data_IF_527073138845
#
_entry.id   IF_527073138845
#
_cell.length_a   1.000
_cell.length_b   1.000
_cell.length_c   1.000
_cell.angle_alpha   90.00
_cell.angle_beta   90.00
_cell.angle_gamma   90.00
#
_symmetry.space_group_name_H-M   'P 1'
#
loop_
_entity.id
_entity.type
_entity.pdbx_description
1 polymer ?
#
# COMPACT_ATOMS: atom_id res chain seq x y z
N UNK A 1 26.08 5.17 10.42
CA UNK A 1 24.82 3.98 9.96
C UNK A 1 23.38 4.66 9.65
N UNK A 2 23.61 5.10 8.16
CA UNK A 2 22.66 5.86 7.45
C UNK A 2 22.76 5.66 6.30
N UNK A 3 23.11 4.26 5.60
CA UNK A 3 23.37 3.63 4.00
C UNK A 3 22.01 2.74 4.13
N UNK A 4 21.83 2.14 5.28
CA UNK A 4 20.80 1.22 5.04
C UNK A 4 18.91 1.59 4.34
N UNK A 5 18.87 2.83 5.00
CA UNK A 5 17.41 3.38 4.71
C UNK A 5 17.59 3.49 3.98
N UNK A 6 17.85 4.14 2.78
CA UNK A 6 17.95 4.55 1.70
C UNK A 6 18.20 3.36 0.59
N UNK A 7 18.72 2.58 1.11
CA UNK A 7 18.76 0.98 0.30
C UNK A 7 17.44 0.44 -0.05
N UNK A 8 16.45 0.12 1.12
CA UNK A 8 15.47 0.02 1.39
C UNK A 8 14.33 0.27 0.71
N UNK A 9 14.63 2.02 0.89
CA UNK A 9 13.85 3.09 -0.20
C UNK A 9 13.64 2.89 -1.22
N UNK A 10 15.00 2.71 -1.95
CA UNK A 10 15.47 2.67 -3.28
C UNK A 10 14.73 1.01 -3.55
N UNK A 11 14.96 -0.25 -2.89
CA UNK A 11 14.38 -1.24 -3.55
C UNK A 11 12.54 -0.95 -3.44
N UNK A 12 12.44 -0.86 -2.55
CA UNK A 12 10.66 0.04 -2.57
C UNK A 12 9.79 0.29 -3.97
N UNK A 13 10.75 0.89 -4.24
CA UNK A 13 10.35 1.63 -5.75
C UNK A 13 10.74 0.53 -6.74
N UNK A 14 11.33 -0.33 -6.72
CA UNK A 14 11.74 -1.12 -7.56
C UNK A 14 10.98 -2.78 -7.35
N UNK A 15 10.08 -3.04 -6.74
CA UNK A 15 9.73 -4.59 -6.56
C UNK A 15 8.02 -4.56 -6.62
N UNK A 16 7.49 -4.49 -7.36
CA UNK A 16 7.71 -5.25 -9.09
C UNK A 16 8.57 -4.03 -9.81
N UNK A 17 9.44 -4.08 -10.74
CA UNK A 17 9.68 -3.51 -11.18
C UNK A 17 9.19 -2.51 -12.12
N UNK A 18 8.05 -1.54 -11.86
CA UNK A 18 7.15 -1.02 -12.43
C UNK A 18 8.35 -0.69 -14.35
N UNK A 19 7.44 -0.26 -15.03
CA UNK A 19 7.64 0.21 -16.30
C UNK A 19 8.26 1.30 -16.07
N UNK A 20 10.01 1.69 -16.45
CA UNK A 20 10.53 2.66 -16.02
C UNK A 20 9.95 3.93 -16.18
N UNK A 21 8.74 4.42 -16.55
CA UNK A 21 7.95 5.43 -16.42
C UNK A 21 7.28 5.26 -14.85
N UNK A 22 6.49 4.76 -14.71
CA UNK A 22 5.87 4.31 -13.16
C UNK A 22 6.72 4.31 -12.14
N UNK A 23 7.84 3.84 -11.96
CA UNK A 23 9.02 4.12 -10.95
C UNK A 23 9.49 5.32 -11.01
N UNK A 24 9.95 6.46 -11.94
CA UNK A 24 10.23 7.65 -11.78
C UNK A 24 9.17 8.08 -11.66
N UNK A 25 7.93 8.04 -11.78
CA UNK A 25 5.99 8.75 -10.64
C UNK A 25 6.61 8.78 -9.46
N UNK A 26 6.44 7.30 -9.11
CA UNK A 26 6.71 7.45 -7.42
C UNK A 26 7.65 7.74 -6.82
N UNK A 27 8.64 7.83 -7.50
CA UNK A 27 9.96 8.33 -7.11
C UNK A 27 9.91 10.07 -6.87
N UNK A 28 9.22 11.02 -7.83
CA UNK A 28 8.68 12.18 -8.04
C UNK A 28 7.80 12.54 -7.06
N UNK A 29 6.83 11.73 -6.64
CA UNK A 29 5.69 12.02 -5.66
C UNK A 29 6.66 11.98 -4.17
N UNK A 30 7.95 11.15 -4.26
CA UNK A 30 8.01 10.96 -2.89
C UNK A 30 9.29 12.34 -2.60
N UNK A 31 10.00 12.63 -3.60
CA UNK A 31 10.69 13.64 -3.71
C UNK A 31 10.40 15.04 -3.63
N UNK A 32 8.96 15.15 -4.07
CA UNK A 32 8.65 16.38 -4.23
C UNK A 32 7.89 16.42 -2.33
N UNK A 33 7.41 15.59 -2.09
CA UNK A 33 6.51 15.45 -0.45
C UNK A 33 4.73 15.79 -0.90
N UNK A 34 4.71 14.76 -2.10
CA UNK A 34 3.19 14.59 -2.34
C UNK A 34 3.12 12.79 -1.76
N UNK A 35 3.73 12.22 -1.23
CA UNK A 35 3.57 11.04 -1.07
C UNK A 35 4.81 10.53 -0.05
N UNK A 36 4.51 10.05 1.29
CA UNK A 36 5.59 9.68 2.18
C UNK A 36 5.71 8.10 2.06
N UNK A 37 6.98 7.66 2.28
CA UNK A 37 7.55 6.31 1.79
C UNK A 37 8.19 5.62 3.05
N UNK A 38 7.82 4.68 3.98
CA UNK A 38 8.68 4.38 4.80
C UNK A 38 9.06 2.78 4.86
N UNK A 39 10.11 2.21 4.68
CA UNK A 39 10.50 0.86 4.93
C UNK A 39 10.96 0.56 6.64
N UNK A 40 10.16 -0.64 7.02
CA UNK A 40 10.02 -1.17 8.30
C UNK A 40 10.57 -2.83 7.82
N UNK A 41 12.05 -3.08 8.36
CA UNK A 41 12.61 -4.47 7.84
C UNK A 41 11.92 -5.28 9.28
N UNK A 42 11.45 -6.48 8.54
CA UNK A 42 10.79 -7.23 10.19
C UNK A 42 11.90 -8.70 9.82
N UNK A 43 12.73 -8.62 11.03
CA UNK A 43 13.62 -10.02 11.12
C UNK A 43 12.80 -11.36 11.46
N UNK A 44 12.62 -12.09 10.44
CA UNK A 44 11.60 -13.60 10.43
C UNK A 44 11.90 -14.45 11.75
N UNK A 45 13.04 -13.77 12.17
CA UNK A 45 12.98 -15.10 13.53
C UNK A 45 12.82 -13.98 14.56
N UNK A 46 12.08 -13.24 14.31
CA UNK A 46 10.78 -12.28 15.58
C UNK A 46 9.68 -12.67 15.05
N UNK A 47 9.08 -13.52 14.13
CA UNK A 47 7.83 -13.76 13.33
C UNK A 47 7.18 -14.92 14.29
N UNK A 48 7.82 -16.09 14.83
CA UNK A 48 7.09 -16.71 15.88
C UNK A 48 6.84 -16.43 16.66
N UNK A 49 5.50 -15.71 17.22
CA UNK A 49 5.28 -15.56 18.43
C UNK A 49 3.56 -16.16 18.42
N UNK A 50 3.10 -16.45 19.56
CA UNK A 50 1.91 -16.88 19.76
C UNK A 50 0.74 -16.06 18.92
N UNK A 51 0.71 -14.74 18.53
CA UNK A 51 0.18 -13.56 17.54
C UNK A 51 -0.06 -14.10 16.06
N UNK A 52 1.37 -14.79 15.77
CA UNK A 52 1.61 -15.03 14.73
C UNK A 52 1.08 -16.36 14.50
N UNK A 53 0.76 -17.48 15.30
CA UNK A 53 0.25 -18.22 15.37
C UNK A 53 -1.68 -18.59 14.97
N UNK A 54 -1.86 -17.40 15.63
CA UNK A 54 -3.29 -17.09 15.71
C UNK A 54 -3.57 -16.25 14.01
N UNK A 55 -2.81 -15.52 13.76
CA UNK A 55 -2.59 -15.09 12.36
C UNK A 55 -2.76 -16.20 11.46
N UNK A 56 -1.69 -16.98 11.40
CA UNK A 56 -2.05 -18.37 10.56
C UNK A 56 -3.25 -19.06 10.94
N UNK A 57 -3.67 -19.22 11.89
CA UNK A 57 -5.58 -19.53 12.02
C UNK A 57 -6.51 -19.44 11.48
N UNK A 58 -6.37 -17.94 11.67
CA UNK A 58 -7.30 -17.51 10.78
C UNK A 58 -7.44 -16.94 9.44
N UNK A 59 -5.96 -16.80 8.97
CA UNK A 59 -5.80 -16.90 7.45
C UNK A 59 -6.14 -18.19 6.66
N UNK A 60 -5.93 -19.25 7.47
CA UNK A 60 -6.31 -20.92 6.90
C UNK A 60 -7.88 -20.98 6.60
N UNK A 61 -8.84 -20.12 7.31
CA UNK A 61 -10.41 -19.95 7.03
C UNK A 61 -10.50 -18.74 5.83
N UNK A 62 -9.71 -18.40 4.92
CA UNK A 62 -10.14 -17.43 3.82
C UNK A 62 -9.43 -18.23 2.47
N UNK A 63 -10.06 -17.79 1.45
CA UNK A 63 -10.02 -17.92 -0.10
C UNK A 63 -8.82 -18.35 -0.41
N UNK A 64 -7.71 -18.76 -0.63
CA UNK A 64 -5.69 -18.41 -0.44
C UNK A 64 -5.79 -19.38 -1.64
N UNK A 65 -4.73 -18.49 -2.47
CA UNK A 65 -4.45 -18.90 -3.69
C UNK A 65 -3.18 -19.71 -3.27
N UNK A 66 -2.35 -19.42 -2.66
CA UNK A 66 -1.32 -20.48 -2.56
C UNK A 66 -0.86 -20.69 -0.61
N UNK A 67 -0.18 -21.55 -0.35
CA UNK A 67 0.74 -21.61 1.13
C UNK A 67 1.60 -20.15 1.33
N UNK A 68 1.99 -19.72 0.54
CA UNK A 68 3.29 -18.85 0.41
C UNK A 68 2.27 -17.81 0.40
N UNK A 69 1.11 -17.36 -0.33
CA UNK A 69 -0.39 -16.32 -0.58
C UNK A 69 -0.26 -16.00 1.49
N UNK A 70 -0.54 -17.49 1.84
CA UNK A 70 -1.35 -17.32 3.41
C UNK A 70 -0.34 -17.61 4.14
N UNK A 71 1.03 -17.59 4.19
CA UNK A 71 2.01 -16.50 5.30
C UNK A 71 2.30 -15.52 4.99
N UNK A 72 2.31 -14.93 4.10
CA UNK A 72 2.59 -13.59 4.22
C UNK A 72 0.99 -12.62 4.49
N UNK A 73 -0.39 -13.17 3.95
CA UNK A 73 -1.41 -12.37 4.61
C UNK A 73 -1.12 -12.99 6.72
N UNK A 74 -0.79 -13.52 7.26
CA UNK A 74 -0.31 -13.87 8.29
C UNK A 74 0.57 -13.29 8.69
N UNK A 75 1.99 -12.78 8.18
CA UNK A 75 2.95 -11.64 8.56
C UNK A 75 2.14 -10.05 8.33
N UNK A 76 1.09 -9.68 7.42
CA UNK A 76 0.70 -8.76 7.38
C UNK A 76 -0.59 -8.32 8.73
N UNK A 77 -1.00 -9.79 8.77
CA UNK A 77 -2.14 -9.93 9.91
C UNK A 77 -0.95 -9.23 11.61
N UNK A 78 -0.10 -10.30 11.88
CA UNK A 78 0.66 -9.86 12.94
C UNK A 78 1.19 -8.70 12.31
N UNK A 79 1.85 -8.12 11.72
CA UNK A 79 2.14 -7.00 11.78
C UNK A 79 0.95 -5.90 12.45
N UNK A 80 0.25 -5.75 11.56
CA UNK A 80 -1.14 -4.68 11.94
C UNK A 80 -1.51 -4.85 13.03
N UNK A 81 -1.55 -6.06 13.76
CA UNK A 81 -2.08 -6.53 15.20
C UNK A 81 -0.46 -6.03 16.43
N UNK A 82 0.77 -6.05 16.07
CA UNK A 82 1.66 -5.17 16.46
C UNK A 82 0.99 -3.46 16.35
N UNK A 83 0.66 -2.81 15.41
CA UNK A 83 0.61 -1.18 15.37
C UNK A 83 -0.88 -1.09 16.50
N UNK A 84 -1.51 -2.44 16.84
CA UNK A 84 -3.22 -2.21 17.73
C UNK A 84 -4.50 -2.07 16.56
N UNK A 85 -4.06 -2.68 15.56
CA UNK A 85 -5.26 -2.81 15.07
C UNK A 85 -5.99 -4.31 15.52
N UNK A 86 -7.03 -4.29 15.88
CA UNK A 86 -8.32 -5.04 16.22
C UNK A 86 -8.96 -5.60 15.17
N UNK A 87 -9.48 -4.95 14.08
CA UNK A 87 -10.20 -5.36 12.96
C UNK A 87 -9.44 -6.02 11.93
N UNK A 88 -9.43 -7.12 11.35
CA UNK A 88 -8.68 -7.53 10.60
C UNK A 88 -9.79 -7.67 9.52
N UNK A 89 -9.90 -7.64 8.38
CA UNK A 89 -10.51 -8.09 7.25
C UNK A 89 -9.47 -8.86 6.01
N UNK A 90 -9.96 -9.95 5.43
CA UNK A 90 -9.69 -10.66 3.91
C UNK A 90 -9.82 -10.04 2.68
N UNK A 91 -9.27 -10.07 1.62
CA UNK A 91 -10.15 -9.66 0.22
C UNK A 91 -10.70 -8.82 0.54
N UNK A 92 -10.77 -7.50 1.12
CA UNK A 92 -11.59 -6.44 0.98
C UNK A 92 -11.43 -5.64 -0.17
N UNK A 93 -13.02 -5.38 -0.85
CA UNK A 93 -12.25 -4.25 -1.98
C UNK A 93 -12.47 -2.92 -1.56
N UNK A 94 -11.41 -2.08 -2.26
CA UNK A 94 -10.94 -0.96 -1.65
C UNK A 94 -12.53 0.25 -2.23
N UNK A 95 -12.54 1.60 -1.78
CA UNK A 95 -13.81 1.90 -2.17
C UNK A 95 -13.79 2.29 -4.01
N UNK A 96 -12.83 1.88 -4.67
CA UNK A 96 -13.03 2.26 -5.62
C UNK A 96 -13.22 0.00 -6.80
N UNK A 97 -14.04 0.40 -7.25
CA UNK A 97 -14.99 -0.39 -7.60
C UNK A 97 -14.42 -2.04 -8.17
N UNK A 98 -12.87 -1.98 -8.37
CA UNK A 98 -12.14 -3.32 -8.98
C UNK A 98 -10.77 -3.70 -8.09
N UNK A 99 -10.64 -3.48 -7.13
CA UNK A 99 -9.41 -3.61 -6.47
C UNK A 99 -9.65 -4.52 -5.17
N UNK A 100 -9.18 -5.25 -4.75
CA UNK A 100 -9.09 -5.80 -3.51
C UNK A 100 -7.61 -5.62 -2.77
N UNK A 101 -7.79 -5.95 -1.66
CA UNK A 101 -6.64 -5.83 -0.62
C UNK A 101 -6.26 -7.39 -0.11
N UNK A 102 -5.51 -7.90 -0.08
CA UNK A 102 -5.15 -9.07 0.97
C UNK A 102 -5.71 -8.93 2.46
N UNK A 103 -4.90 -7.75 3.44
CA UNK A 103 -5.60 -8.03 4.58
C UNK A 103 -5.76 -6.42 4.67
N UNK A 104 -6.82 -6.09 5.50
CA UNK A 104 -7.06 -4.40 6.01
C UNK A 104 -7.78 -4.45 7.37
N UNK A 105 -7.55 -3.44 7.85
CA UNK A 105 -8.07 -2.77 8.97
C UNK A 105 -8.70 -1.70 8.37
N UNK A 106 -10.12 -1.98 9.25
CA UNK A 106 -10.95 -0.57 8.39
C UNK A 106 -11.37 0.39 9.41
N UNK A 107 -11.04 0.15 10.59
CA UNK A 107 -10.71 0.77 11.91
C UNK A 107 -9.78 1.70 11.92
N UNK A 108 -8.89 1.38 11.36
CA UNK A 108 -6.95 2.35 11.05
C UNK A 108 -6.91 2.20 9.48
N UNK A 109 -8.16 2.38 8.45
CA UNK A 109 -7.90 2.79 7.66
C UNK A 109 -6.43 2.28 6.92
N UNK A 110 -5.99 1.12 7.11
CA UNK A 110 -4.57 0.13 6.77
C UNK A 110 -5.10 -0.74 5.65
N UNK A 111 -4.56 -0.13 4.69
CA UNK A 111 -4.74 -1.86 3.47
C UNK A 111 -3.34 -2.35 3.29
N UNK A 112 -3.34 -3.51 3.21
CA UNK A 112 -2.29 -4.24 3.45
C UNK A 112 -1.87 -5.45 1.80
N UNK A 113 -1.04 -5.47 0.65
CA UNK A 113 -0.95 -6.11 -0.25
C UNK A 113 0.18 -7.05 -0.32
N UNK A 114 0.08 -8.15 -0.16
CA UNK A 114 1.50 -9.02 -0.41
C UNK A 114 1.74 -10.06 -1.75
N UNK A 115 2.98 -10.07 -1.49
CA UNK A 115 3.44 -10.94 -2.63
C UNK A 115 3.75 -9.89 -4.05
N UNK A 116 3.90 -10.20 -5.27
CA UNK A 116 3.96 -9.49 -6.05
C UNK A 116 2.86 -8.10 -6.53
N UNK A 117 3.45 -6.86 -6.52
CA UNK A 117 2.09 -5.67 -6.60
C UNK A 117 2.12 -5.54 -7.83
N UNK A 118 1.86 -5.81 -8.71
CA UNK A 118 1.88 -5.98 -10.06
C UNK A 118 2.02 -4.23 -10.73
N UNK A 119 1.36 -3.60 -10.53
CA UNK A 119 1.31 -1.91 -10.77
C UNK A 119 1.29 -1.32 -9.33
N UNK A 120 2.55 -0.37 -9.43
CA UNK A 120 2.46 0.53 -8.22
C UNK A 120 2.11 2.18 -8.26
N UNK A 121 1.57 2.16 -9.50
CA UNK A 121 0.69 3.58 -9.81
C UNK A 121 -1.00 3.22 -8.78
N UNK A 122 -0.52 2.54 -8.59
CA UNK A 122 -2.16 2.09 -7.39
C UNK A 122 -1.87 2.86 -6.11
N UNK A 123 -1.02 2.98 -5.80
CA UNK A 123 -0.41 3.38 -4.30
C UNK A 123 -0.71 4.93 -4.34
N UNK A 124 -0.65 5.99 -5.03
CA UNK A 124 -1.42 7.09 -5.31
C UNK A 124 -2.80 7.39 -5.54
N UNK A 125 -3.28 5.78 -6.49
CA UNK A 125 -5.10 6.63 -7.11
C UNK A 125 -5.68 5.90 -5.56
N UNK A 126 -4.93 4.88 -4.61
CA UNK A 126 -5.64 4.33 -3.72
C UNK A 126 -5.59 5.34 -2.83
N UNK A 127 -4.54 6.36 -2.27
CA UNK A 127 -4.20 7.66 -1.41
C UNK A 127 -5.00 8.90 -1.57
N UNK A 128 -5.99 8.41 -3.08
CA UNK A 128 -7.00 9.83 -3.24
C UNK A 128 -5.98 10.63 -4.29
N UNK A 129 -4.71 10.34 -4.68
CA UNK A 129 -3.80 11.10 -5.45
C UNK A 129 -4.52 11.19 -6.65
N UNK A 130 -4.78 12.22 -7.59
CA UNK A 130 -4.97 12.58 -8.99
C UNK A 130 -4.03 12.49 -10.02
N UNK A 131 -3.09 11.81 -10.38
CA UNK A 131 -2.07 12.72 -10.97
C UNK A 131 -2.55 12.66 -12.30
N UNK A 132 -2.09 13.97 -13.38
CA UNK A 132 -2.33 14.53 -14.42
C UNK A 132 -0.41 14.63 -15.21
N UNK A 133 -0.78 13.84 -16.50
CA UNK A 133 0.75 13.75 -17.21
C UNK A 133 0.36 14.85 -18.25
N UNK A 134 1.63 15.00 -18.36
CA UNK A 134 1.80 15.62 -19.85
C UNK A 134 3.04 14.88 -20.41
N UNK A 135 3.10 13.94 -21.38
CA UNK A 135 4.16 12.67 -22.25
C UNK A 135 4.47 12.13 -20.92
N UNK A 136 5.64 11.54 -20.91
CA UNK A 136 6.19 11.20 -20.08
C UNK A 136 6.44 11.90 -18.42
N UNK A 137 5.64 12.68 -18.47
CA UNK A 137 6.95 13.43 -16.95
C UNK A 137 4.61 13.81 -15.72
N UNK A 138 4.97 13.91 -14.69
CA UNK A 138 3.85 14.01 -14.15
C UNK A 138 3.83 15.97 -14.44
N UNK A 139 2.84 16.35 -14.23
CA UNK A 139 1.78 17.91 -15.10
C UNK A 139 1.71 18.72 -13.51
N UNK A 140 0.83 17.69 -12.71
CA UNK A 140 -0.16 18.32 -11.58
C UNK A 140 0.25 16.65 -10.79
N UNK A 141 -0.42 16.88 -8.94
CA UNK A 141 -0.77 16.00 -8.75
C UNK A 141 -2.33 16.48 -7.64
N UNK A 142 -3.22 16.51 -7.79
CA UNK A 142 -4.35 16.81 -7.15
C UNK A 142 -4.58 15.73 -5.83
N UNK A 143 -5.06 16.09 -4.98
CA UNK A 143 -6.07 15.11 -4.13
C UNK A 143 -7.74 15.03 -4.32
N UNK A 144 -8.08 13.73 -4.67
CA UNK A 144 -9.56 13.82 -4.44
C UNK A 144 -10.28 14.06 -3.20
N UNK A 145 -10.30 14.55 -3.11
CA UNK A 145 -11.24 15.01 -1.58
C UNK A 145 -12.43 14.05 -1.88
N UNK A 146 -13.22 13.28 -1.23
CA UNK A 146 -14.95 13.26 -1.88
C UNK A 146 -15.52 14.36 -1.34
N UNK A 147 -16.22 14.18 -2.59
CA UNK A 147 -17.26 15.20 -2.53
C UNK A 147 -18.41 15.14 -1.84
N UNK A 148 -18.60 13.75 -1.50
CA UNK A 148 -20.25 12.96 -0.69
C UNK A 148 -20.10 11.77 -0.50
N UNK A 149 -19.79 11.12 0.99
CA UNK A 149 -19.95 10.40 1.55
C UNK A 149 -18.95 9.52 2.14
N UNK A 150 -19.43 8.95 3.79
CA UNK A 150 -18.69 8.35 4.48
C UNK A 150 -17.91 7.18 3.98
N UNK A 151 -17.18 7.36 2.65
CA UNK A 151 -16.09 6.29 2.13
C UNK A 151 -14.72 6.61 2.99
N UNK A 152 -14.90 4.85 3.58
CA UNK A 152 -13.68 4.52 5.25
C UNK A 152 -11.84 5.43 4.14
N UNK A 153 -11.67 6.01 4.39
CA UNK A 153 -10.27 7.05 4.21
C UNK A 153 -9.48 5.74 4.07
N UNK A 154 -9.01 5.57 3.04
CA UNK A 154 -7.76 4.57 2.79
C UNK A 154 -6.65 5.91 3.69
N UNK A 155 -5.97 5.67 4.61
CA UNK A 155 -5.30 5.97 5.91
C UNK A 155 -3.30 5.97 5.17
N UNK A 156 -3.13 4.98 4.88
CA UNK A 156 -1.97 3.81 4.34
C UNK A 156 -2.61 2.51 3.68
N UNK A 157 -1.40 2.76 2.50
CA UNK A 157 -1.07 1.53 1.77
C UNK A 157 0.04 0.88 2.07
N UNK A 158 -0.23 -0.29 2.42
CA UNK A 158 1.15 -0.83 2.94
C UNK A 158 1.13 -2.38 2.27
N UNK A 159 2.18 -2.04 1.57
CA UNK A 159 3.01 -3.19 0.43
C UNK A 159 4.64 -4.16 1.31
N UNK A 160 3.61 -5.28 1.19
CA UNK A 160 5.18 -7.13 1.45
C UNK A 160 5.09 -7.66 0.32
N UNK A 161 6.49 -6.73 -0.39
CA UNK A 161 6.53 -6.95 -1.40
C UNK A 161 7.20 -9.12 -1.36
N UNK A 162 7.12 -9.74 -2.30
CA UNK A 162 7.61 -11.02 -1.82
C UNK A 162 7.65 -11.51 -3.84
N UNK A 163 8.94 -11.55 -4.28
CA UNK A 163 9.12 -12.28 -5.65
C UNK A 163 8.62 -13.68 -5.80
N UNK A 164 7.02 -13.38 -6.04
CA UNK A 164 6.24 -14.28 -7.03
C UNK A 164 7.44 -15.03 -7.92
N UNK A 165 7.77 -14.24 -8.42
CA UNK A 165 8.56 -15.13 -10.04
C UNK A 165 9.62 -15.91 -9.56
N UNK A 166 9.97 -16.51 -8.38
CA UNK A 166 11.00 -17.94 -7.55
C UNK A 166 9.77 -18.43 -6.72
N UNK A 167 8.77 -18.87 -6.82
CA UNK A 167 7.63 -19.44 -6.29
C UNK A 167 8.34 -20.78 -5.53
N UNK A 168 9.69 -20.77 -6.06
CA UNK A 168 9.58 -22.20 -4.37
C UNK A 168 10.74 -21.54 -3.39
N UNK A 169 10.44 -19.87 -3.08
CA UNK A 169 11.46 -19.53 -2.65
C UNK A 169 10.00 -19.27 -1.00
N UNK A 170 11.00 -19.51 0.07
CA UNK A 170 9.38 -18.84 0.79
C UNK A 170 10.44 -18.00 2.20
N UNK A 171 9.03 -16.75 2.11
CA UNK A 171 9.19 -16.23 3.29
C UNK A 171 9.96 -16.57 4.67
N UNK A 172 10.22 -17.49 5.03
CA UNK A 172 11.18 -18.21 5.86
C UNK A 172 12.59 -18.36 5.46
N UNK A 173 12.96 -18.31 4.51
CA UNK A 173 14.00 -18.72 3.63
C UNK A 173 15.31 -17.40 3.52
N UNK A 174 14.43 -16.14 3.88
CA UNK A 174 15.10 -15.03 4.03
C UNK A 174 15.07 -14.44 5.57
N UNK A 175 16.17 -13.78 5.91
CA UNK A 175 16.52 -13.42 7.31
C UNK A 175 15.51 -12.22 7.52
N UNK A 176 15.74 -11.03 6.65
CA UNK A 176 14.75 -9.83 6.44
C UNK A 176 13.70 -9.94 5.44
N UNK A 177 12.51 -9.52 6.13
CA UNK A 177 11.11 -9.15 5.23
C UNK A 177 11.10 -7.39 4.96
N UNK A 178 11.34 -6.90 3.90
CA UNK A 178 10.63 -5.62 4.33
C UNK A 178 9.85 -5.45 3.81
N UNK A 179 8.83 -4.27 4.89
CA UNK A 179 7.70 -4.15 4.59
C UNK A 179 7.92 -2.50 3.88
N UNK A 180 6.81 -1.83 3.49
CA UNK A 180 6.88 -0.43 2.63
C UNK A 180 5.28 0.15 3.13
N UNK A 181 5.35 0.82 3.67
CA UNK A 181 4.25 1.94 3.80
C UNK A 181 4.34 3.21 3.16
N UNK A 182 2.96 3.35 2.73
CA UNK A 182 2.89 4.61 1.84
C UNK A 182 1.95 5.64 2.16
N UNK A 183 2.08 6.59 2.28
CA UNK A 183 0.79 7.65 3.38
C UNK A 183 1.45 8.79 2.41
N UNK A 184 0.08 9.86 2.41
CA UNK A 184 0.28 11.05 1.73
C UNK A 184 1.27 12.17 2.74
N UNK A 185 1.84 12.47 1.98
CA UNK A 185 3.01 13.57 2.06
C UNK A 185 2.25 14.94 2.48
N UNK A 186 3.32 16.06 3.57
CA UNK A 186 2.63 16.97 3.31
C UNK A 186 2.60 18.47 2.69
N UNK A 187 3.16 17.69 1.34
CA UNK A 187 2.84 19.06 0.37
C UNK A 187 1.27 19.15 -0.28
N UNK A 188 0.26 19.69 0.08
CA UNK A 188 -0.97 19.33 -0.75
C UNK A 188 -0.39 20.41 -1.94
N UNK A 189 -1.38 19.83 -3.10
CA UNK A 189 -1.38 20.23 -4.67
C UNK A 189 -2.14 21.73 -4.93
N UNK A 190 -1.23 22.56 -5.53
CA UNK A 190 -2.19 23.39 -5.92
C UNK A 190 -3.19 22.68 -6.79
N UNK A 191 -4.60 22.78 -6.40
CA UNK A 191 -5.47 22.92 -7.15
C UNK A 191 -5.84 23.94 -8.03
N UNK A 192 -5.79 23.84 -9.26
CA UNK A 192 -6.28 24.99 -9.76
C UNK A 192 -8.46 24.79 -10.88
N UNK A 193 -8.61 23.47 -10.53
CA UNK A 193 -9.61 23.23 -11.22
C UNK A 193 -11.37 23.22 -10.94
N UNK A 194 -11.48 24.10 -11.00
CA UNK A 194 -13.58 24.60 -11.19
C UNK A 194 -13.66 23.47 -11.70
N UNK A 195 -13.09 22.33 -12.36
CA UNK A 195 -13.90 21.23 -13.32
C UNK A 195 -13.68 19.83 -12.88
N UNK A 196 -13.17 19.96 -12.20
CA UNK A 196 -12.63 18.14 -11.62
C UNK A 196 -14.22 17.84 -11.55
N UNK A 197 -14.68 16.80 -11.94
CA UNK A 197 -15.96 16.03 -12.34
C UNK A 197 -16.29 15.68 -10.57
N UNK A 198 -15.08 15.03 -9.21
CA UNK A 198 -15.21 14.12 -8.47
C UNK A 198 -15.24 15.58 -7.84
N UNK A 199 -15.91 17.11 -7.93
CA UNK A 199 -16.00 18.51 -7.06
C UNK A 199 -17.25 18.98 -7.50
N UNK A 200 -17.82 18.64 -9.09
CA UNK A 200 -19.23 19.12 -9.13
C UNK A 200 -20.63 18.31 -8.62
N UNK A 201 -20.11 17.04 -7.52
CA UNK A 201 -21.24 16.18 -7.21
C UNK A 201 -21.59 17.46 -5.68
N UNK A 202 -20.36 17.98 -5.49
CA UNK A 202 -20.87 18.30 -3.82
C UNK A 202 -21.40 19.49 -3.99
N UNK A 203 -22.16 20.15 -5.22
CA UNK A 203 -22.58 21.53 -4.70
C UNK A 203 -24.11 21.55 -5.16
N UNK A 204 -24.33 20.81 -5.51
CA UNK A 204 -26.19 20.64 -5.96
C UNK A 204 -27.07 20.51 -3.99
N UNK A 205 -26.38 21.16 -3.43
CA UNK A 205 -27.46 20.76 -2.00
C UNK A 205 -27.12 22.46 -1.11
N UNK A 206 -27.39 23.25 -2.22
CA UNK A 206 -26.98 24.70 -1.33
C UNK A 206 -27.88 25.82 -1.82
#
# INVERSE_FOLDING_TARGET
MTQTVKSDAEMALRIPPPGGRENRRLQYLVKNGYLNLESTPIDIAEIPTPEFVRARRAVARSTTLSALHADLKAVATWYLRQQGATDITYEQRYPAEFRVADVVSTSTGRYIEVGQVEDISRVYQSLGLDITLRGSSVSQVMNRYPPDGEVQRISELISIPFPTSDQTKRAWEFDVLSVFSYTRGDCSPIVNNRRNRFWKASRRDE
#
